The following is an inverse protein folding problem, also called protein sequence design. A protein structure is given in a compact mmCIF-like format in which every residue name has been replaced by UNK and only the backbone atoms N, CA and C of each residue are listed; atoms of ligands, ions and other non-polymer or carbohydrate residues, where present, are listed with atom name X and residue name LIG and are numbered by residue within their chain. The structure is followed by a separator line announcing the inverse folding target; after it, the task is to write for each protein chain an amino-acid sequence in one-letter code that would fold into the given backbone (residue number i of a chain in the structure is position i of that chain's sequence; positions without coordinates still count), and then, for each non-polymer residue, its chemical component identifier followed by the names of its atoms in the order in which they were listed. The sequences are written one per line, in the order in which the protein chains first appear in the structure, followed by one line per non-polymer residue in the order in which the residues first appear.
data_IF_237758464137
#
_entry.id   IF_237758464137
#
_cell.length_a   1.000
_cell.length_b   1.000
_cell.length_c   1.000
_cell.angle_alpha   90.00
_cell.angle_beta   90.00
_cell.angle_gamma   90.00
#
_symmetry.space_group_name_H-M   'P 1'
#
loop_
_entity.id
_entity.type
_entity.pdbx_description
1 polymer ?
#
# COMPACT_ATOMS: atom_id res chain seq x y z
N UNK A 1 -20.96 -1.93 1.97
CA UNK A 1 -20.16 -1.53 2.98
C UNK A 1 -19.01 -1.15 2.79
N UNK A 2 -18.50 0.45 2.61
CA UNK A 2 -17.20 1.06 2.37
C UNK A 2 -17.01 0.91 3.97
N UNK A 3 -15.36 0.65 4.02
CA UNK A 3 -14.47 0.66 5.13
C UNK A 3 -14.32 2.00 5.72
N UNK A 4 -15.17 2.04 6.90
CA UNK A 4 -15.03 3.17 7.40
C UNK A 4 -13.71 4.20 7.65
N UNK A 5 -12.49 3.58 8.02
CA UNK A 5 -11.37 4.35 7.99
C UNK A 5 -10.39 4.86 7.02
N UNK A 6 -10.59 4.13 6.05
CA UNK A 6 -9.18 4.15 5.02
C UNK A 6 -9.74 5.21 3.65
N UNK A 7 -10.69 6.21 3.97
CA UNK A 7 -11.04 7.24 3.48
C UNK A 7 -10.51 8.89 3.14
N UNK A 8 -10.01 8.81 4.77
CA UNK A 8 -9.07 9.84 5.16
C UNK A 8 -7.82 9.91 5.29
N UNK A 9 -7.07 8.77 4.73
CA UNK A 9 -5.49 9.08 4.40
C UNK A 9 -5.69 9.29 3.23
N UNK A 10 -6.26 8.82 2.48
CA UNK A 10 -5.95 9.58 1.02
C UNK A 10 -5.80 11.25 0.38
N UNK A 11 -7.33 11.72 1.78
CA UNK A 11 -7.43 13.21 1.40
C UNK A 11 -6.54 13.68 2.26
N UNK A 12 -5.90 13.16 3.34
CA UNK A 12 -5.04 13.66 4.30
C UNK A 12 -3.42 13.60 3.34
N UNK A 13 -3.15 13.03 2.54
CA UNK A 13 -2.23 12.86 1.81
C UNK A 13 -2.02 13.79 1.24
N UNK A 14 -3.12 14.20 0.48
CA UNK A 14 -3.00 15.42 -0.75
C UNK A 14 -3.15 16.75 0.33
N UNK A 15 -3.89 17.14 1.23
CA UNK A 15 -3.48 18.02 2.49
C UNK A 15 -2.15 18.20 3.08
N UNK A 16 -0.99 16.83 3.65
CA UNK A 16 -0.02 16.33 3.75
C UNK A 16 0.50 16.89 2.94
N UNK A 17 0.58 16.75 1.85
CA UNK A 17 1.61 17.09 0.79
C UNK A 17 1.39 18.71 0.76
N UNK A 18 0.35 18.98 0.31
CA UNK A 18 0.69 20.87 -0.21
C UNK A 18 0.77 21.57 0.87
N UNK A 19 0.77 20.39 2.61
CA UNK A 19 1.63 21.14 3.74
C UNK A 19 3.53 21.25 3.46
N UNK A 20 3.56 20.10 3.31
CA UNK A 20 4.94 19.30 2.64
C UNK A 20 5.80 19.86 1.86
N UNK A 21 4.78 20.49 0.87
CA UNK A 21 5.43 20.86 -0.51
C UNK A 21 5.97 22.75 0.08
N UNK A 22 4.81 23.05 0.44
CA UNK A 22 5.00 24.74 0.87
C UNK A 22 6.33 24.37 2.12
N UNK A 23 6.38 23.47 3.38
CA UNK A 23 7.11 23.34 3.90
C UNK A 23 8.96 23.26 3.78
N UNK A 24 8.66 21.87 2.64
CA UNK A 24 9.84 21.47 1.57
C UNK A 24 10.79 22.87 0.98
N UNK A 25 9.82 23.39 0.32
CA UNK A 25 10.21 24.74 -0.54
C UNK A 25 10.69 25.71 0.28
N UNK A 26 10.48 26.18 1.77
CA UNK A 26 10.98 26.92 2.63
C UNK A 26 11.95 26.57 2.81
N UNK A 27 12.38 25.19 3.32
CA UNK A 27 13.31 25.04 3.43
C UNK A 27 14.76 23.79 2.97
N UNK A 28 14.61 24.43 1.76
CA UNK A 28 15.55 23.72 0.56
C UNK A 28 15.79 22.18 0.61
N UNK A 29 14.91 21.18 1.09
CA UNK A 29 15.31 20.17 1.31
C UNK A 29 14.30 19.18 -0.19
N UNK A 30 14.89 18.15 -0.25
CA UNK A 30 13.99 17.28 -1.83
C UNK A 30 13.12 15.96 -0.99
N UNK A 31 11.97 15.85 -1.74
CA UNK A 31 11.34 14.52 -1.29
C UNK A 31 11.51 13.74 -1.40
N UNK A 32 13.01 13.37 -2.61
CA UNK A 32 13.41 11.66 -2.68
C UNK A 32 14.81 11.50 -1.50
N UNK A 33 14.51 12.24 -0.30
CA UNK A 33 14.86 11.82 1.43
C UNK A 33 14.05 11.27 1.77
N UNK A 34 12.89 10.70 1.35
CA UNK A 34 11.85 9.66 1.64
C UNK A 34 12.27 8.36 1.61
N UNK A 35 13.59 7.65 0.95
CA UNK A 35 14.07 6.45 0.82
C UNK A 35 14.45 5.85 1.41
N UNK A 36 15.01 5.97 2.77
CA UNK A 36 15.13 5.44 4.20
C UNK A 36 13.98 5.20 4.49
N UNK A 37 13.75 3.54 4.90
CA UNK A 37 12.60 2.83 5.28
C UNK A 37 11.54 4.02 6.41
N UNK A 38 10.22 3.28 5.60
CA UNK A 38 9.29 4.21 5.65
C UNK A 38 9.16 4.88 7.99
N UNK A 39 8.55 5.73 7.38
CA UNK A 39 8.95 6.64 8.96
C UNK A 39 7.92 6.28 9.97
N UNK A 40 8.20 4.92 10.41
CA UNK A 40 7.36 4.42 11.34
C UNK A 40 7.85 3.50 12.02
N UNK A 41 7.21 2.99 13.42
CA UNK A 41 7.91 2.16 14.11
C UNK A 41 8.13 0.88 13.63
N UNK A 42 7.68 0.33 12.30
CA UNK A 42 7.95 -0.68 12.26
C UNK A 42 9.27 -0.94 11.06
N UNK A 43 9.29 0.09 9.94
CA UNK A 43 10.53 0.60 9.39
C UNK A 43 9.95 -0.29 8.20
N UNK A 44 8.79 -0.04 7.93
CA UNK A 44 8.47 -0.65 6.46
C UNK A 44 7.33 0.31 5.64
N UNK A 45 7.62 -0.04 4.41
CA UNK A 45 6.71 0.62 3.47
C UNK A 45 5.36 -0.34 3.50
N UNK A 46 4.12 0.67 3.69
CA UNK A 46 3.00 0.26 3.36
C UNK A 46 2.29 -0.10 1.76
N UNK A 47 3.00 0.85 0.87
CA UNK A 47 2.90 0.61 -0.06
C UNK A 47 3.44 -1.09 -1.06
N UNK A 48 3.30 -1.97 -1.78
CA UNK A 48 3.79 -3.31 -2.13
C UNK A 48 4.48 -3.09 -3.09
N UNK A 49 5.53 -3.81 -2.67
CA UNK A 49 6.52 -3.89 -3.44
C UNK A 49 7.89 -3.07 -3.61
N UNK A 50 7.41 -1.84 -2.76
CA UNK A 50 8.54 -0.72 -2.60
C UNK A 50 9.15 -1.17 -1.06
N UNK A 51 10.51 -0.54 -1.61
CA UNK A 51 12.09 -1.03 -0.75
C UNK A 51 11.38 -2.49 -0.63
N UNK A 52 12.93 -2.90 0.66
CA UNK A 52 13.03 -4.30 1.30
C UNK A 52 11.99 -4.61 2.20
N UNK A 53 11.16 -4.03 2.76
CA UNK A 53 10.30 -4.80 3.82
C UNK A 53 8.78 -3.69 3.55
N UNK A 54 7.83 -4.75 3.43
CA UNK A 54 6.40 -3.94 2.63
C UNK A 54 5.37 -5.22 2.88
N UNK A 55 3.95 -5.22 3.14
CA UNK A 55 3.06 -6.15 2.78
C UNK A 55 3.12 -7.22 1.82
N UNK A 56 3.05 -8.44 2.49
CA UNK A 56 3.26 -9.37 1.38
C UNK A 56 1.93 -10.29 1.61
N UNK A 57 1.35 -10.20 2.35
CA UNK A 57 -0.15 -11.11 2.52
C UNK A 57 -1.20 -10.39 2.40
N UNK A 58 -1.29 -9.13 1.27
CA UNK A 58 -2.40 -8.49 1.00
C UNK A 58 -3.75 -9.40 0.72
N UNK A 59 -4.93 -8.68 1.49
CA UNK A 59 -6.97 -8.89 0.70
C UNK A 59 -7.21 -9.17 -0.62
N UNK A 60 -6.10 -9.62 -1.17
CA UNK A 60 -6.27 -9.97 -2.66
C UNK A 60 -6.14 -11.20 -3.13
N UNK A 61 -7.34 -11.59 -3.81
CA UNK A 61 -7.86 -12.89 -4.40
C UNK A 61 -6.54 -13.13 -5.30
N UNK A 62 -6.64 -12.35 -6.65
CA UNK A 62 -5.17 -12.86 -7.34
C UNK A 62 -4.13 -12.37 -7.27
N UNK A 63 -3.84 -12.10 -6.47
CA UNK A 63 -1.79 -12.05 -5.38
C UNK A 63 -2.17 -13.51 -4.29
N UNK A 64 -3.18 -13.95 -4.30
CA UNK A 64 -3.12 -15.31 -2.80
C UNK A 64 -2.90 -16.56 -4.07
N UNK A 65 -3.30 -16.28 -5.35
CA UNK A 65 -3.23 -17.96 -6.66
C UNK A 65 -2.03 -18.32 -7.26
N UNK A 66 -1.09 -18.97 -6.46
CA UNK A 66 0.02 -19.54 -7.26
C UNK A 66 -0.45 -19.13 -8.92
N UNK A 67 0.71 -19.29 -9.85
CA UNK A 67 0.74 -19.21 -11.19
C UNK A 67 0.64 -20.72 -11.73
N UNK A 68 -0.66 -20.91 -12.06
CA UNK A 68 -0.96 -22.25 -12.36
C UNK A 68 -0.92 -22.45 -14.04
N UNK A 69 -0.44 -23.55 -14.74
CA UNK A 69 -0.42 -23.80 -15.81
C UNK A 69 -1.81 -24.14 -16.48
N UNK A 70 -3.03 -24.41 -15.53
CA UNK A 70 -4.71 -24.23 -16.11
C UNK A 70 -4.90 -23.32 -15.41
N UNK A 71 -6.29 -22.86 -15.76
CA UNK A 71 -7.24 -21.46 -15.39
C UNK A 71 -7.71 -21.99 -14.26
N UNK A 72 -7.61 -21.04 -13.57
CA UNK A 72 -7.84 -21.32 -11.89
C UNK A 72 -9.55 -20.47 -11.84
N UNK A 73 -10.62 -21.21 -11.27
CA UNK A 73 -12.06 -20.51 -11.13
C UNK A 73 -11.75 -19.43 -10.04
N UNK A 74 -12.64 -18.44 -9.97
CA UNK A 74 -13.04 -17.90 -8.86
C UNK A 74 -13.56 -18.58 -7.55
N UNK A 75 -14.13 -19.29 -7.56
CA UNK A 75 -14.55 -20.08 -6.24
C UNK A 75 -13.41 -21.13 -5.49
N UNK A 76 -12.32 -21.65 -6.64
CA UNK A 76 -11.81 -22.74 -6.56
C UNK A 76 -10.20 -22.20 -5.86
N UNK A 77 -9.51 -20.87 -6.77
CA UNK A 77 -9.32 -19.78 -6.19
C UNK A 77 -9.13 -19.13 -4.86
N UNK A 78 -10.64 -19.05 -4.25
CA UNK A 78 -10.60 -18.48 -3.14
C UNK A 78 -10.16 -19.86 -1.92
N UNK A 79 -10.94 -20.50 -2.05
CA UNK A 79 -11.00 -21.82 -1.48
C UNK A 79 -9.59 -22.63 -0.96
N UNK A 80 -9.26 -22.62 -2.29
CA UNK A 80 -7.58 -23.09 -2.10
C UNK A 80 -6.82 -22.64 -2.02
N UNK A 81 -6.62 -20.94 -2.20
CA UNK A 81 -5.13 -20.43 -1.83
C UNK A 81 -5.31 -18.92 -1.18
N UNK A 82 -6.99 -18.49 -0.75
CA UNK A 82 -6.73 -17.37 0.05
C UNK A 82 -6.46 -17.29 1.19
N UNK A 83 -7.44 -18.36 2.01
CA UNK A 83 -7.08 -18.77 3.67
C UNK A 83 -5.48 -19.73 3.61
N UNK A 84 -4.80 -20.06 2.74
CA UNK A 84 -3.57 -20.53 2.75
C UNK A 84 -2.49 -19.47 3.17
N UNK A 85 -1.76 -20.10 4.64
CA UNK A 85 -0.47 -19.33 5.12
C UNK A 85 0.30 -19.46 4.38
N UNK A 86 0.82 -19.39 2.94
CA UNK A 86 1.20 -19.96 2.00
C UNK A 86 2.34 -18.90 1.59
N UNK A 87 3.57 -19.42 0.94
CA UNK A 87 3.83 -18.33 -0.18
C UNK A 87 3.69 -17.62 -0.62
N UNK A 88 3.94 -16.34 -0.85
CA UNK A 88 3.37 -15.09 -1.76
C UNK A 88 3.85 -15.21 -3.19
N UNK A 89 2.60 -15.57 -3.67
CA UNK A 89 2.79 -16.38 -5.12
C UNK A 89 2.89 -14.72 -6.14
N UNK A 90 2.34 -14.06 -6.23
CA UNK A 90 2.56 -13.12 -6.88
C UNK A 90 2.39 -11.52 -5.87
N UNK A 91 3.18 -10.66 -6.16
CA UNK A 91 3.36 -9.56 -5.75
C UNK A 91 2.35 -8.52 -6.09
N UNK A 92 1.54 -7.74 -5.93
CA UNK A 92 0.37 -6.36 -6.42
C UNK A 92 1.69 -4.98 -6.68
N UNK A 93 2.69 -4.93 -7.21
CA UNK A 93 3.58 -3.54 -6.86
C UNK A 93 3.00 -2.77 -7.29
N UNK A 94 2.79 -1.12 -6.30
CA UNK A 94 2.31 -0.12 -6.15
C UNK A 94 1.12 0.07 -5.58
N UNK A 95 0.49 -1.32 -4.80
CA UNK A 95 -0.69 -1.04 -4.52
C UNK A 95 -0.44 -0.54 -2.81
N UNK A 96 -1.33 0.26 -2.37
CA UNK A 96 -1.74 0.94 -1.31
C UNK A 96 -2.11 -0.11 -0.04
N UNK A 97 -2.05 -0.83 0.96
CA UNK A 97 -2.85 -1.52 1.96
C UNK A 97 -3.58 -0.31 3.19
N UNK A 98 -4.63 -0.80 3.56
CA UNK A 98 -5.09 -0.04 4.91
C UNK A 98 -4.11 0.92 5.62
N UNK A 99 -3.03 -0.33 6.17
CA UNK A 99 -2.24 0.20 7.02
C UNK A 99 -1.89 -0.15 8.40
N UNK A 100 -1.59 0.94 9.09
CA UNK A 100 -1.11 0.56 10.69
C UNK A 100 -2.69 0.95 11.33
N UNK A 101 -3.23 0.22 12.65
CA UNK A 101 -3.75 1.02 13.68
C UNK A 101 -3.26 2.11 14.54
N UNK A 102 -4.37 2.82 14.93
CA UNK A 102 -3.66 3.69 15.55
C UNK A 102 -2.39 3.64 16.51
N UNK A 103 -2.23 2.58 16.91
CA UNK A 103 -0.60 2.05 18.17
C UNK A 103 0.28 1.94 17.22
N UNK A 104 0.41 2.01 15.35
CA UNK A 104 1.41 2.26 14.97
C UNK A 104 1.63 0.57 14.68
N UNK A 105 0.87 -0.71 15.03
CA UNK A 105 0.60 -1.66 14.52
C UNK A 105 0.01 -2.61 13.57
N UNK A 106 0.37 -2.85 12.55
CA UNK A 106 0.16 -3.52 11.26
C UNK A 106 0.15 -5.33 11.60
N UNK A 107 -0.40 -5.88 10.94
CA UNK A 107 -0.38 -7.32 10.99
C UNK A 107 -0.55 -7.67 9.77
N UNK A 108 0.33 -8.29 8.92
CA UNK A 108 0.49 -8.42 7.52
C UNK A 108 -0.44 -10.31 7.30
N UNK A 109 -1.42 -10.05 7.14
CA UNK A 109 -2.44 -10.89 7.48
C UNK A 109 -3.57 -10.73 6.07
N UNK A 110 -3.84 -12.02 5.52
CA UNK A 110 -4.54 -11.52 4.17
C UNK A 110 -6.14 -11.28 4.59
N UNK A 111 -6.55 -12.02 5.93
CA UNK A 111 -7.61 -12.13 6.80
C UNK A 111 -8.15 -11.00 7.11
N UNK A 112 -7.14 -10.02 7.82
CA UNK A 112 -7.27 -8.85 8.10
C UNK A 112 -7.37 -7.32 6.96
N UNK A 113 -8.30 -7.95 6.62
CA UNK A 113 -9.32 -6.43 5.42
C UNK A 113 -8.65 -5.36 5.89
N UNK A 114 -9.23 -4.96 7.25
CA UNK A 114 -8.92 -3.90 7.82
C UNK A 114 -7.91 -2.83 7.35
N UNK A 115 -6.13 -3.96 7.91
CA UNK A 115 -5.10 -3.63 7.52
C UNK A 115 -4.19 -4.14 5.77
N UNK A 116 -4.95 -4.88 5.58
CA UNK A 116 -4.33 -5.55 4.71
C UNK A 116 -5.10 -5.39 2.71
N UNK A 117 -6.36 -4.71 2.86
CA UNK A 117 -6.69 -4.53 1.93
C UNK A 117 -6.40 -3.26 0.90
N UNK A 118 -6.43 -3.91 -0.28
CA UNK A 118 -5.53 -2.62 -1.16
C UNK A 118 -6.64 -2.28 -1.82
N UNK A 119 -6.76 -0.85 -2.34
CA UNK A 119 -7.92 -0.42 -3.14
C UNK A 119 -7.57 0.95 -3.74
N UNK A 120 -8.00 0.60 -4.99
CA UNK A 120 -8.30 1.77 -5.72
C UNK A 120 -7.99 3.63 -5.40
N UNK A 121 -9.01 3.60 -4.48
CA UNK A 121 -9.37 4.67 -3.57
C UNK A 121 -7.70 5.48 -3.17
N UNK A 122 -7.23 4.23 -2.36
CA UNK A 122 -5.29 4.50 -1.53
C UNK A 122 -4.37 4.64 -2.51
N UNK A 123 -4.40 4.29 -3.77
CA UNK A 123 -3.68 4.74 -5.07
C UNK A 123 -3.81 5.68 -5.92
N UNK A 124 -5.03 5.74 -6.14
CA UNK A 124 -5.92 6.69 -6.56
C UNK A 124 -5.05 8.52 -6.53
N UNK A 125 -5.12 8.58 -5.61
CA UNK A 125 -4.57 10.48 -5.35
C UNK A 125 -3.30 10.35 -4.98
N UNK A 126 -1.84 9.35 -4.67
CA UNK A 126 -0.90 9.15 -4.75
C UNK A 126 -0.30 9.06 -6.12
N UNK A 127 -1.10 8.61 -7.32
CA UNK A 127 -0.52 8.44 -8.32
C UNK A 127 -0.80 10.77 -9.03
N UNK A 128 -2.05 10.95 -8.77
CA UNK A 128 -1.43 12.21 -9.54
C UNK A 128 -0.67 13.41 -8.65
N UNK A 129 0.03 13.07 -7.09
CA UNK A 129 0.87 13.43 -6.68
C UNK A 129 2.12 13.14 -6.76
N UNK A 130 2.73 11.85 -7.28
CA UNK A 130 4.24 11.15 -7.91
C UNK A 130 4.11 12.01 -8.89
N UNK A 131 3.37 12.36 -9.63
CA UNK A 131 3.29 12.64 -11.22
C UNK A 131 3.54 14.04 -11.27
N UNK A 132 2.87 14.85 -10.52
CA UNK A 132 3.43 16.08 -10.40
C UNK A 132 4.82 16.39 -9.86
N UNK A 133 5.21 15.39 -8.77
CA UNK A 133 6.55 16.08 -8.21
C UNK A 133 7.67 15.02 -9.27
N UNK A 134 7.28 14.11 -9.85
CA UNK A 134 8.43 13.70 -11.19
C UNK A 134 8.36 14.45 -12.06
N UNK A 135 7.61 15.76 -12.17
CA UNK A 135 7.72 16.43 -13.40
C UNK A 135 8.30 17.79 -13.03
N UNK A 136 8.16 18.51 -12.00
CA UNK A 136 8.71 19.47 -11.19
C UNK A 136 10.04 19.07 -10.36
N UNK A 137 11.12 18.55 -10.75
CA UNK A 137 12.16 17.59 -10.22
C UNK A 137 12.68 19.06 -10.80
N UNK A 138 13.48 20.20 -10.25
CA UNK A 138 14.30 21.06 -9.80
C UNK A 138 15.26 20.70 -9.16
#
# INVERSE_FOLDING_TARGET
MFSWDDKYAGAQLLVAMSTLEKKMRANGGNVYEMKNNGLNPKGMSYMVGFETNYPKRVHHRGASIKKYPRPVSCQGGFAEWFHKNADKPNVVYGAVVGGPNRNDKYNDDRENYQQAEPATANVAPLVGVLASLALHQV
#
